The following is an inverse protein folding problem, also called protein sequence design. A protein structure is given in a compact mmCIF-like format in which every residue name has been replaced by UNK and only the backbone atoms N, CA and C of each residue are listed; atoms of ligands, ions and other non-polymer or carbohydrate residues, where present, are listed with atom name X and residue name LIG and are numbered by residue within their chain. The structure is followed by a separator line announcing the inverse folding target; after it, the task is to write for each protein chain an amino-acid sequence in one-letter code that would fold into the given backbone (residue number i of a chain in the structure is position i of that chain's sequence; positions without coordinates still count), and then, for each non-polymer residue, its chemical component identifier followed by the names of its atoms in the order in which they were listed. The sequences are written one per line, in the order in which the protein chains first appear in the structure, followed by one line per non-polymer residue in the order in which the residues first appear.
data_IF_147947323409
#
_entry.id   IF_147947323409
#
_cell.length_a   1.000
_cell.length_b   1.000
_cell.length_c   1.000
_cell.angle_alpha   90.00
_cell.angle_beta   90.00
_cell.angle_gamma   90.00
#
_symmetry.space_group_name_H-M   'P 1'
#
loop_
_entity.id
_entity.type
_entity.pdbx_description
1 polymer ?
#
# COMPACT_ATOMS: atom_id res chain seq x y z
N UNK A 1 -12.30 10.65 3.73
CA UNK A 1 -11.52 9.83 2.83
C UNK A 1 -9.86 9.22 3.25
N UNK A 2 -9.61 8.22 2.81
CA UNK A 2 -8.47 7.51 3.41
C UNK A 2 -7.53 7.78 2.34
N UNK A 3 -6.10 8.12 3.08
CA UNK A 3 -5.33 9.05 1.89
C UNK A 3 -4.36 7.27 1.94
N UNK A 4 -3.92 6.98 0.22
CA UNK A 4 -3.00 6.02 0.48
C UNK A 4 -1.38 7.05 -0.69
N UNK A 5 -0.46 6.96 0.40
CA UNK A 5 1.51 7.26 -0.30
C UNK A 5 1.63 6.63 -0.73
N UNK A 6 2.32 6.84 -1.65
CA UNK A 6 3.43 5.59 -2.55
C UNK A 6 4.67 6.98 -2.51
N UNK A 7 5.47 6.30 -1.91
CA UNK A 7 6.46 7.18 -1.70
C UNK A 7 6.80 8.69 -1.41
N UNK A 8 5.56 9.22 -0.42
CA UNK A 8 5.42 10.68 0.02
C UNK A 8 4.53 11.24 -1.20
N UNK A 9 3.94 10.34 -2.45
CA UNK A 9 3.03 10.98 -3.71
C UNK A 9 1.56 10.59 -3.28
N UNK A 10 0.93 11.38 -3.13
CA UNK A 10 -0.84 10.64 -2.85
C UNK A 10 -1.04 9.88 -4.05
N UNK A 11 -1.50 8.93 -3.74
CA UNK A 11 -2.04 7.91 -5.45
C UNK A 11 -3.68 8.21 -5.41
N UNK A 12 -4.24 9.10 -6.16
CA UNK A 12 -5.78 9.45 -6.65
C UNK A 12 -6.34 8.66 -7.02
N UNK A 13 -6.16 7.83 -7.76
CA UNK A 13 -7.31 6.45 -8.96
C UNK A 13 -7.76 6.09 -7.74
N UNK A 14 -9.08 5.58 -7.15
CA UNK A 14 -9.48 4.24 -6.85
C UNK A 14 -10.18 4.11 -7.46
N UNK A 15 -10.26 2.85 -7.95
CA UNK A 15 -11.48 2.38 -8.32
C UNK A 15 -12.40 0.86 -7.51
N UNK A 16 -14.17 1.67 -7.31
CA UNK A 16 -14.88 0.76 -6.27
C UNK A 16 -14.73 -0.62 -6.34
N UNK A 17 -14.79 -1.62 -5.75
CA UNK A 17 -15.69 -2.91 -6.03
C UNK A 17 -16.53 -3.48 -5.29
N UNK A 18 -17.72 -3.64 -5.79
CA UNK A 18 -18.78 -3.88 -4.57
C UNK A 18 -19.00 -5.31 -4.77
N UNK A 19 -18.94 -5.74 -3.19
CA UNK A 19 -19.29 -7.23 -2.68
C UNK A 19 -20.04 -7.19 -1.73
N UNK A 20 -20.84 -8.05 -1.35
CA UNK A 20 -22.01 -8.02 -0.15
C UNK A 20 -22.49 -6.70 0.06
N UNK A 21 -23.13 -5.94 -0.64
CA UNK A 21 -23.62 -4.44 -0.25
C UNK A 21 -22.34 -3.56 0.91
N UNK A 22 -21.16 -3.78 0.45
CA UNK A 22 -20.14 -2.96 0.75
C UNK A 22 -19.58 -2.47 -0.62
N UNK A 23 -18.77 -1.46 -0.31
CA UNK A 23 -17.73 -0.99 -1.69
C UNK A 23 -16.53 -1.03 -1.25
N UNK A 24 -15.76 -2.01 -1.33
CA UNK A 24 -14.13 -2.08 -1.94
C UNK A 24 -13.48 -0.97 -2.50
N UNK A 25 -12.31 -0.70 -1.98
CA UNK A 25 -11.66 0.45 -2.85
C UNK A 25 -10.21 -0.32 -3.22
N UNK A 26 -9.71 -0.47 -4.16
CA UNK A 26 -8.76 -0.75 -5.17
C UNK A 26 -7.61 0.45 -5.54
N UNK A 27 -6.52 0.14 -5.75
CA UNK A 27 -5.69 0.55 -6.60
C UNK A 27 -4.15 -0.05 -7.26
N UNK A 28 -3.75 0.48 -8.38
CA UNK A 28 -2.69 -0.32 -8.94
C UNK A 28 -1.62 0.59 -9.33
N UNK A 29 -1.07 1.02 -8.65
CA UNK A 29 0.61 1.35 -8.96
C UNK A 29 1.68 0.26 -9.45
N UNK A 30 2.62 0.69 -10.01
CA UNK A 30 3.93 0.35 -10.87
C UNK A 30 4.98 1.07 -10.56
N UNK A 31 6.04 0.12 -9.60
CA UNK A 31 6.86 0.79 -9.11
C UNK A 31 8.41 0.52 -9.82
N UNK A 32 9.52 0.89 -9.84
CA UNK A 32 10.70 0.47 -10.24
C UNK A 32 11.19 -0.36 -9.17
N UNK A 33 12.48 -1.21 -9.74
CA UNK A 33 13.08 -2.00 -8.59
C UNK A 33 13.41 -1.32 -7.84
N UNK A 34 13.37 -1.23 -6.33
CA UNK A 34 14.26 -1.29 -5.18
C UNK A 34 13.08 -0.95 -4.37
N UNK A 35 13.27 -0.24 -3.40
CA UNK A 35 12.50 0.56 -1.78
C UNK A 35 11.83 1.23 -2.11
N UNK A 36 10.54 0.97 -1.38
CA UNK A 36 9.61 1.97 -1.90
C UNK A 36 8.51 1.73 -0.47
N UNK A 37 7.71 2.83 0.34
CA UNK A 37 7.30 3.04 1.03
C UNK A 37 5.63 3.45 0.90
N UNK A 38 4.81 2.69 1.56
CA UNK A 38 3.42 3.37 1.77
C UNK A 38 2.92 3.17 2.95
N UNK A 39 2.14 4.18 3.11
CA UNK A 39 1.28 5.09 4.22
C UNK A 39 0.01 4.91 3.26
N UNK A 40 -1.01 4.82 4.89
CA UNK A 40 -2.72 4.80 4.54
C UNK A 40 -2.56 5.42 5.78
N UNK A 41 -4.09 6.13 5.71
CA UNK A 41 -4.72 6.58 7.80
C UNK A 41 -6.22 5.52 7.82
N UNK A 42 -6.16 4.41 6.70
CA UNK A 42 -7.44 3.37 6.83
C UNK A 42 -6.89 2.12 7.30
N UNK A 43 -7.72 0.95 7.09
CA UNK A 43 -6.99 -0.41 6.88
C UNK A 43 -6.74 -0.67 5.55
N UNK A 44 -5.93 -1.49 5.14
CA UNK A 44 -5.71 -1.60 3.71
C UNK A 44 -4.85 -2.93 3.91
N UNK A 45 -4.83 -3.48 2.52
CA UNK A 45 -3.79 -4.47 2.38
C UNK A 45 -3.30 -4.24 1.08
N UNK A 46 -1.96 -4.93 1.10
CA UNK A 46 -1.41 -4.84 -0.11
C UNK A 46 -0.72 -5.45 -0.45
N UNK A 47 -1.04 -6.37 -1.97
CA UNK A 47 -0.17 -7.39 -2.71
C UNK A 47 0.57 -6.45 -3.80
N UNK A 48 2.07 -7.50 -3.28
CA UNK A 48 2.76 -6.62 -4.63
C UNK A 48 3.16 -8.24 -5.52
N UNK A 49 2.84 -7.89 -6.96
CA UNK A 49 3.07 -8.66 -8.13
C UNK A 49 4.04 -8.30 -8.86
N UNK A 50 5.15 -8.76 -9.80
CA UNK A 50 6.11 -8.74 -10.73
C UNK A 50 6.28 -9.84 -11.35
N UNK A 51 7.47 -9.68 -12.20
CA UNK A 51 8.02 -10.81 -12.83
C UNK A 51 9.07 -10.29 -12.84
N UNK A 52 10.29 -11.71 -13.00
CA UNK A 52 12.13 -12.05 -12.95
C UNK A 52 12.06 -13.12 -14.13
N UNK A 53 13.03 -12.78 -14.92
CA UNK A 53 13.66 -13.97 -15.53
C UNK A 53 12.47 -14.98 -16.23
N UNK A 54 10.84 -14.35 -16.72
CA UNK A 54 10.18 -14.99 -17.21
C UNK A 54 9.15 -15.43 -16.37
N UNK A 55 9.70 -15.71 -14.77
CA UNK A 55 8.83 -16.07 -14.21
C UNK A 55 7.91 -14.57 -13.05
N UNK A 56 6.69 -15.51 -13.53
CA UNK A 56 5.70 -14.51 -11.94
C UNK A 56 5.75 -14.51 -10.37
N UNK A 57 6.07 -13.47 -9.99
CA UNK A 57 6.16 -13.91 -8.38
C UNK A 57 4.97 -12.86 -7.91
N UNK A 58 4.70 -13.27 -6.34
CA UNK A 58 3.30 -12.36 -5.93
C UNK A 58 3.90 -12.33 -4.31
N UNK A 59 3.54 -11.29 -3.40
CA UNK A 59 3.33 -11.52 -2.27
C UNK A 59 2.58 -10.49 -1.48
N UNK A 60 2.00 -10.79 -0.02
CA UNK A 60 1.36 -10.20 0.76
C UNK A 60 2.04 -9.42 1.47
N UNK A 61 2.80 -8.15 1.57
CA UNK A 61 3.04 -7.24 2.29
C UNK A 61 3.13 -7.38 3.76
N UNK A 62 3.94 -8.29 4.79
CA UNK A 62 3.54 -8.26 6.07
C UNK A 62 4.02 -6.49 6.60
N UNK A 63 2.80 -6.27 7.51
CA UNK A 63 2.80 -4.75 8.22
C UNK A 63 3.41 -4.39 9.22
N UNK A 64 4.83 -3.91 9.22
CA UNK A 64 5.47 -3.04 10.70
C UNK A 64 4.42 -2.10 10.92
N UNK A 65 3.87 -2.00 12.21
CA UNK A 65 3.38 -0.50 12.91
C UNK A 65 4.50 0.30 13.29
N UNK A 66 4.53 1.24 12.90
CA UNK A 66 4.83 2.47 12.94
C UNK A 66 4.73 2.93 14.16
N UNK A 67 5.78 2.40 15.09
CA UNK A 67 5.99 2.81 16.69
C UNK A 67 6.49 4.16 16.51
N UNK A 68 5.66 5.48 16.50
CA UNK A 68 6.50 6.80 16.65
C UNK A 68 7.26 6.79 18.30
N UNK A 69 8.46 6.12 18.41
CA UNK A 69 9.11 7.07 19.53
C UNK A 69 9.37 7.90 19.66
N UNK A 70 8.32 8.98 20.49
CA UNK A 70 8.86 10.03 20.60
C UNK A 70 10.12 10.32 21.85
N UNK A 71 11.02 10.79 21.41
CA UNK A 71 12.03 11.09 21.92
C UNK A 71 11.69 12.23 22.68
N UNK A 72 11.01 12.27 24.14
CA UNK A 72 10.95 13.84 25.22
C UNK A 72 12.66 13.58 25.29
N UNK A 73 13.50 14.98 24.82
CA UNK A 73 14.54 15.49 25.98
C UNK A 73 13.89 15.55 26.84
N UNK A 74 14.61 15.47 28.00
CA UNK A 74 14.32 16.42 29.35
C UNK A 74 15.66 17.34 29.56
#
# INVERSE_FOLDING_TARGET
MDFLELDGYPIPLWTPIYYFNQAFFYVTASVKAGFHYFSATGSYTVFVSGSKNGAAYGYVAAYNSKFVTRLYLL
#
